data_IF_635114144624
#
_entry.id   IF_635114144624
#
_cell.length_a   1.000
_cell.length_b   1.000
_cell.length_c   1.000
_cell.angle_alpha   90.00
_cell.angle_beta   90.00
_cell.angle_gamma   90.00
#
_symmetry.space_group_name_H-M   'P 1'
#
loop_
_entity.id
_entity.type
_entity.pdbx_description
1 polymer ?
#
# COMPACT_ATOMS: atom_id res chain seq x y z
N UNK A 1 11.99 5.97 -8.79
CA UNK A 1 12.61 4.82 -8.43
C UNK A 1 13.90 5.56 -7.49
N UNK A 2 14.54 4.74 -6.66
CA UNK A 2 15.93 5.16 -5.95
C UNK A 2 16.51 4.12 -5.53
N UNK A 3 17.66 4.53 -5.21
CA UNK A 3 18.71 3.49 -4.71
C UNK A 3 19.46 4.27 -2.90
N UNK A 4 19.62 3.63 -2.31
CA UNK A 4 19.99 4.30 -0.89
C UNK A 4 21.07 3.08 -0.76
N UNK A 5 22.23 3.69 -0.37
CA UNK A 5 23.28 2.43 -0.41
C UNK A 5 24.09 2.37 1.29
N UNK A 6 24.32 1.25 1.92
CA UNK A 6 24.55 1.10 2.86
C UNK A 6 25.45 1.65 3.70
N UNK A 7 26.00 2.41 3.05
CA UNK A 7 26.78 4.00 3.84
C UNK A 7 25.92 5.00 3.66
N UNK A 8 24.43 4.90 3.81
CA UNK A 8 23.65 6.08 3.93
C UNK A 8 23.60 7.48 2.48
N UNK A 9 23.74 7.08 1.71
CA UNK A 9 23.84 8.25 0.16
C UNK A 9 22.47 7.77 -0.01
N UNK A 10 21.33 8.43 -0.61
CA UNK A 10 20.49 8.46 -1.52
C UNK A 10 20.76 8.99 -2.75
N UNK A 11 20.30 7.83 -3.50
CA UNK A 11 20.15 8.74 -5.62
C UNK A 11 18.91 8.86 -5.32
N UNK A 12 17.97 9.37 -6.00
CA UNK A 12 16.79 9.71 -6.83
C UNK A 12 16.93 9.76 -8.07
N UNK A 13 15.82 9.12 -8.78
CA UNK A 13 15.41 9.40 -10.35
C UNK A 13 13.75 9.70 -10.51
N UNK A 14 13.03 10.35 -11.19
CA UNK A 14 13.50 11.67 -11.55
C UNK A 14 14.34 12.27 -10.59
N UNK A 15 14.81 13.29 -10.80
CA UNK A 15 16.10 13.76 -9.65
C UNK A 15 14.58 15.59 -9.29
N UNK A 16 14.77 15.30 -7.52
CA UNK A 16 14.36 16.43 -7.45
C UNK A 16 14.90 16.87 -6.31
N UNK A 17 14.81 18.14 -5.85
CA UNK A 17 15.33 18.65 -4.50
C UNK A 17 15.44 17.67 -3.17
N UNK A 18 15.97 17.01 -2.99
CA UNK A 18 15.70 15.90 -2.21
C UNK A 18 16.14 16.05 -0.64
N UNK A 19 16.75 17.48 -0.61
CA UNK A 19 17.14 18.00 0.72
C UNK A 19 15.83 18.87 1.41
N UNK A 20 14.47 19.09 0.53
CA UNK A 20 13.49 19.53 0.67
C UNK A 20 12.54 18.54 1.44
N UNK A 21 12.98 17.44 1.38
CA UNK A 21 12.02 16.39 1.81
C UNK A 21 12.99 15.29 2.90
N UNK A 22 14.35 15.43 2.68
CA UNK A 22 14.93 14.41 3.48
C UNK A 22 16.25 14.86 3.87
N UNK A 23 15.86 15.60 5.09
CA UNK A 23 17.35 15.93 6.02
C UNK A 23 18.36 15.34 5.80
N UNK A 24 19.80 16.28 6.29
CA UNK A 24 21.11 15.51 5.64
C UNK A 24 21.33 14.77 6.97
N UNK A 25 20.73 14.95 7.67
CA UNK A 25 21.26 14.21 9.26
C UNK A 25 20.28 12.35 9.20
N UNK A 26 19.55 12.50 7.97
CA UNK A 26 18.27 11.24 8.16
C UNK A 26 19.26 10.17 7.91
N UNK A 27 19.06 8.91 8.46
CA UNK A 27 19.49 7.60 8.35
C UNK A 27 18.31 6.70 7.73
N UNK A 28 18.32 6.94 6.95
CA UNK A 28 17.36 6.08 5.66
C UNK A 28 17.07 4.71 5.70
N UNK A 29 18.52 4.23 6.40
CA UNK A 29 18.38 2.88 6.72
C UNK A 29 17.64 2.13 7.62
N UNK A 30 16.94 3.17 8.40
CA UNK A 30 16.34 2.88 9.74
C UNK A 30 14.71 3.02 9.26
N UNK A 31 14.40 3.02 7.74
CA UNK A 31 12.95 3.35 7.36
C UNK A 31 12.79 1.95 6.69
N UNK A 32 11.19 1.61 6.01
CA UNK A 32 10.90 0.61 5.87
C UNK A 32 11.17 0.18 4.44
N UNK A 33 11.30 1.24 3.72
CA UNK A 33 11.61 1.13 2.20
C UNK A 33 13.36 0.70 2.29
N UNK A 34 14.14 0.90 3.35
CA UNK A 34 15.42 -0.18 3.53
C UNK A 34 15.70 -1.59 4.46
N UNK A 35 14.77 -1.26 5.58
CA UNK A 35 15.20 -1.95 6.26
C UNK A 35 14.57 -3.46 5.86
N UNK A 36 13.19 -3.43 5.52
CA UNK A 36 12.27 -4.41 5.27
C UNK A 36 13.64 -5.73 4.29
N UNK A 37 14.33 -4.78 3.36
CA UNK A 37 15.05 -5.60 1.97
C UNK A 37 16.91 -5.52 2.90
N UNK A 38 16.81 -5.46 4.19
CA UNK A 38 18.41 -5.46 4.81
C UNK A 38 18.43 -7.15 4.43
N UNK A 39 19.72 -7.64 5.10
CA UNK A 39 20.18 -8.65 5.61
C UNK A 39 19.26 -10.05 6.53
N UNK A 40 18.75 -9.07 7.85
CA UNK A 40 18.54 -9.26 8.69
C UNK A 40 16.92 -9.72 8.18
N UNK A 41 15.96 -8.86 7.53
CA UNK A 41 15.07 -8.96 7.47
C UNK A 41 14.40 -10.05 6.02
N UNK A 42 15.55 -9.60 5.13
CA UNK A 42 15.13 -10.53 3.93
C UNK A 42 16.51 -11.15 3.79
N UNK A 43 17.13 -12.34 4.50
CA UNK A 43 18.05 -13.07 4.01
C UNK A 43 17.44 -14.12 2.71
N UNK A 44 16.65 -14.21 2.03
CA UNK A 44 16.78 -14.85 0.97
C UNK A 44 17.06 -14.08 -0.32
N UNK A 45 17.09 -12.39 -0.04
CA UNK A 45 17.93 -11.36 -0.88
C UNK A 45 16.91 -11.16 -1.82
N UNK A 46 15.72 -11.67 -1.78
CA UNK A 46 13.98 -11.71 -2.89
C UNK A 46 14.07 -9.86 -3.02
N UNK A 47 13.00 -9.71 -4.20
CA UNK A 47 12.26 -8.47 -3.65
C UNK A 47 10.82 -8.66 -2.88
N UNK A 48 11.15 -7.26 -2.26
CA UNK A 48 9.95 -7.42 -1.57
C UNK A 48 8.72 -5.80 -0.93
N UNK A 49 7.81 -6.38 -1.01
CA UNK A 49 6.53 -5.42 -1.60
C UNK A 49 6.59 -4.66 -0.09
N UNK A 50 6.46 -3.40 0.15
CA UNK A 50 5.98 -2.50 0.98
C UNK A 50 4.94 -2.28 1.32
N UNK A 51 4.33 -3.46 1.50
CA UNK A 51 2.81 -3.47 1.26
C UNK A 51 1.23 -3.04 1.80
N UNK A 52 1.68 -2.07 3.15
CA UNK A 52 0.99 -0.99 3.80
C UNK A 52 1.08 0.52 3.17
N UNK A 53 0.19 1.17 2.36
CA UNK A 53 0.38 2.51 2.51
C UNK A 53 1.06 3.30 3.47
N UNK A 54 2.24 4.33 2.80
CA UNK A 54 2.99 5.16 3.72
C UNK A 54 2.81 6.34 3.03
N UNK A 55 3.54 7.63 3.36
CA UNK A 55 3.24 8.84 3.09
C UNK A 55 4.49 8.93 2.05
N UNK A 56 4.31 9.40 1.11
CA UNK A 56 5.59 9.66 -0.13
C UNK A 56 6.26 11.18 1.00
N UNK A 57 7.85 11.08 1.52
CA UNK A 57 8.55 12.02 1.48
C UNK A 57 8.25 12.85 0.07
N UNK A 58 8.27 12.56 -0.99
CA UNK A 58 8.05 13.95 -2.14
C UNK A 58 7.13 14.59 -1.92
N UNK A 59 5.96 14.41 -1.19
CA UNK A 59 4.47 15.18 -1.48
C UNK A 59 3.63 14.59 -2.28
N UNK A 60 3.56 13.36 -3.00
CA UNK A 60 2.76 13.19 -4.05
C UNK A 60 1.55 12.07 -3.33
N UNK A 61 1.63 11.57 -2.05
CA UNK A 61 0.40 11.38 -1.82
C UNK A 61 0.55 9.61 -0.62
N UNK A 62 -0.19 9.04 -0.69
CA UNK A 62 0.12 7.68 -0.56
C UNK A 62 0.96 6.58 -1.41
N UNK A 63 1.71 6.15 -0.97
CA UNK A 63 2.00 5.44 -2.15
C UNK A 63 2.74 4.00 -1.55
N UNK A 64 2.77 2.74 -2.27
CA UNK A 64 3.40 1.10 -1.91
C UNK A 64 4.47 1.20 -2.70
N UNK A 65 5.40 -0.09 -2.47
CA UNK A 65 6.71 0.36 -3.48
C UNK A 65 7.48 -1.31 -3.02
N UNK A 66 7.84 -1.50 -4.38
CA UNK A 66 8.63 -2.60 -4.29
C UNK A 66 10.27 -2.26 -3.93
N UNK A 67 11.14 -3.16 -3.32
CA UNK A 67 12.28 -3.16 -3.09
C UNK A 67 12.92 -3.75 -3.00
N UNK A 68 14.34 -4.16 -3.19
CA UNK A 68 15.25 -5.47 -3.80
C UNK A 68 16.85 -4.92 -2.93
N UNK A 69 17.30 -5.87 -2.30
CA UNK A 69 18.55 -5.94 -2.20
C UNK A 69 19.83 -5.88 -3.20
N UNK A 70 20.85 -4.97 -2.78
CA UNK A 70 21.52 -4.94 -3.70
C UNK A 70 23.04 -5.57 -3.36
N UNK A 71 23.49 -6.47 -3.61
CA UNK A 71 24.77 -7.53 -3.31
C UNK A 71 25.72 -7.80 -3.78
N UNK A 72 27.13 -7.06 -3.61
CA UNK A 72 28.08 -7.50 -4.26
C UNK A 72 28.66 -9.01 -3.39
N UNK A 73 28.61 -10.43 -3.89
CA UNK A 73 29.01 -11.36 -3.30
C UNK A 73 27.78 -11.73 -1.87
N UNK A 74 28.35 -11.43 -0.62
CA UNK A 74 27.77 -11.55 0.70
C UNK A 74 27.74 -10.39 1.10
N UNK A 75 28.58 -9.19 0.77
CA UNK A 75 27.93 -7.77 1.50
C UNK A 75 26.93 -6.69 0.60
N UNK A 76 26.14 -6.30 1.64
CA UNK A 76 25.07 -5.82 1.22
C UNK A 76 25.65 -4.38 0.58
N UNK A 77 25.05 -3.66 -0.47
CA UNK A 77 25.65 -2.42 -0.91
C UNK A 77 24.61 -1.46 -0.46
N UNK A 78 23.51 -1.94 -0.79
CA UNK A 78 22.10 -1.20 -0.38
C UNK A 78 20.90 -1.35 -1.12
N UNK A 79 19.91 -0.56 -1.02
CA UNK A 79 18.53 -1.33 -1.52
C UNK A 79 17.98 0.05 -2.56
N UNK A 80 17.50 -0.88 -3.70
CA UNK A 80 17.22 0.30 -5.14
C UNK A 80 15.38 0.08 -4.61
N UNK A 81 15.25 0.79 -5.21
CA UNK A 81 12.98 0.49 -5.12
C UNK A 81 12.75 1.25 -5.66
N UNK A 82 11.06 0.74 -5.98
CA UNK A 82 10.23 1.87 -6.96
C UNK A 82 9.02 2.25 -6.46
N UNK A 83 8.44 3.42 -6.08
CA UNK A 83 7.08 3.52 -5.92
C UNK A 83 6.16 3.62 -6.78
N UNK A 84 4.60 3.28 -6.10
CA UNK A 84 3.71 3.06 -7.33
C UNK A 84 2.89 4.08 -6.08
N UNK A 85 2.46 5.08 -6.52
CA UNK A 85 1.52 5.68 -5.87
C UNK A 85 -0.05 4.87 -5.85
N UNK A 86 -1.14 5.33 -4.77
CA UNK A 86 -2.36 4.47 -4.98
C UNK A 86 -3.30 5.51 -5.58
N UNK A 87 -2.92 6.75 -6.01
CA UNK A 87 -3.40 7.71 -6.62
C UNK A 87 -3.40 7.05 -8.43
N UNK A 88 -2.16 6.61 -8.57
CA UNK A 88 -1.40 5.54 -10.05
C UNK A 88 -2.12 4.06 -9.80
N UNK A 89 -2.28 3.67 -9.06
CA UNK A 89 -2.89 2.17 -8.89
C UNK A 89 -4.77 2.64 -9.11
N UNK A 90 -5.16 3.29 -8.43
CA UNK A 90 -6.33 3.90 -8.69
C UNK A 90 -7.04 4.06 -9.92
N UNK A 91 -6.20 4.98 -10.23
CA UNK A 91 -6.83 5.39 -11.80
C UNK A 91 -6.89 4.77 -12.74
N UNK A 92 -5.21 4.36 -13.06
CA UNK A 92 -4.97 3.12 -14.32
C UNK A 92 -5.47 1.51 -13.81
N UNK A 93 -5.79 1.33 -13.10
CA UNK A 93 -6.18 -0.34 -12.82
C UNK A 93 -7.34 -0.27 -11.96
N UNK A 94 -8.32 0.63 -11.19
CA UNK A 94 -9.28 0.11 -10.41
C UNK A 94 -10.65 1.24 -10.68
N UNK A 95 -10.47 2.24 -11.47
CA UNK A 95 -11.52 3.36 -12.01
C UNK A 95 -11.39 2.71 -13.84
N UNK A 96 -10.90 2.16 -14.16
CA UNK A 96 -10.48 1.58 -15.16
C UNK A 96 -11.44 -0.07 -15.46
N UNK A 97 -11.71 -0.65 -14.01
CA UNK A 97 -12.33 -1.83 -14.27
C UNK A 97 -13.82 -1.88 -14.16
N UNK A 98 -14.12 -2.78 -15.46
CA UNK A 98 -15.46 -2.77 -15.36
C UNK A 98 -16.72 -3.20 -14.25
N UNK A 99 -15.85 -3.27 -13.15
CA UNK A 99 -16.77 -3.67 -11.60
C UNK A 99 -15.56 -2.70 -10.48
N UNK A 100 -16.67 -2.33 -9.88
CA UNK A 100 -16.45 -1.66 -8.65
C UNK A 100 -15.47 -2.47 -7.84
N UNK A 101 -14.40 -1.95 -7.62
CA UNK A 101 -13.26 -2.80 -7.13
C UNK A 101 -12.16 -2.06 -5.99
N UNK A 102 -11.33 -2.57 -5.28
CA UNK A 102 -11.19 -2.32 -3.99
C UNK A 102 -9.55 -3.00 -4.00
N UNK A 103 -8.08 -3.19 -3.56
CA UNK A 103 -7.09 -3.42 -2.85
C UNK A 103 -7.31 -3.84 -1.64
N UNK A 104 -7.26 -4.63 -0.86
CA UNK A 104 -6.85 -4.91 0.31
C UNK A 104 -5.93 -5.91 0.52
N UNK A 105 -5.24 -5.36 1.78
CA UNK A 105 -3.95 -6.23 2.26
C UNK A 105 -4.21 -7.42 2.99
N UNK A 106 -3.77 -8.17 3.60
CA UNK A 106 -3.69 -9.20 4.61
C UNK A 106 -4.28 -8.59 6.00
N UNK A 107 -4.13 -7.50 6.54
CA UNK A 107 -4.31 -7.07 7.32
C UNK A 107 -6.33 -6.32 7.43
N UNK A 108 -6.71 -6.39 6.32
CA UNK A 108 -7.81 -5.54 5.75
C UNK A 108 -7.66 -3.68 5.78
N UNK A 109 -6.65 -3.43 5.37
CA UNK A 109 -6.52 -2.47 4.83
C UNK A 109 -6.61 -2.08 3.72
N UNK A 110 -7.46 -0.79 2.97
CA UNK A 110 -7.66 -0.57 1.81
C UNK A 110 -6.46 0.21 1.81
N UNK A 111 -5.71 -0.15 0.45
CA UNK A 111 -4.50 0.29 -0.05
C UNK A 111 -5.28 1.04 -1.15
N UNK A 112 -6.10 0.96 -2.21
CA UNK A 112 -7.09 1.58 -3.23
C UNK A 112 -8.01 0.97 -3.34
N UNK A 113 -9.01 1.48 -4.04
CA UNK A 113 -10.60 1.92 -4.10
C UNK A 113 -10.94 2.68 -5.53
N UNK A 114 -11.57 2.21 -6.13
CA UNK A 114 -12.20 2.55 -7.14
C UNK A 114 -13.45 4.14 -6.15
N UNK A 115 -14.14 4.94 -6.53
CA UNK A 115 -15.17 5.83 -6.64
C UNK A 115 -16.69 5.10 -5.73
N UNK A 116 -17.14 4.65 -6.80
CA UNK A 116 -18.12 3.47 -7.08
C UNK A 116 -17.97 2.34 -5.67
N UNK A 117 -16.45 1.81 -5.69
CA UNK A 117 -17.04 0.82 -4.57
C UNK A 117 -16.69 1.51 -3.04
N UNK A 118 -16.13 2.37 -2.82
CA UNK A 118 -15.83 3.66 -2.01
C UNK A 118 -17.47 3.93 -1.82
N UNK A 119 -18.05 4.33 -2.81
CA UNK A 119 -19.52 5.20 -2.55
C UNK A 119 -20.49 3.87 -1.90
N UNK A 120 -19.90 2.57 -2.68
CA UNK A 120 -20.92 1.55 -2.53
C UNK A 120 -20.96 0.72 -0.57
N UNK A 121 -19.72 1.36 -0.58
CA UNK A 121 -18.72 0.62 1.10
C UNK A 121 -18.93 1.77 2.03
N UNK A 122 -19.23 2.97 1.64
CA UNK A 122 -19.18 4.32 2.81
C UNK A 122 -17.73 4.17 3.21
N UNK A 123 -16.88 4.13 2.30
CA UNK A 123 -15.32 4.56 2.86
C UNK A 123 -15.10 5.57 2.80
N UNK A 124 -14.07 5.75 3.65
CA UNK A 124 -13.59 7.50 3.90
C UNK A 124 -12.95 7.70 2.36
N UNK A 125 -13.07 8.82 1.77
CA UNK A 125 -12.52 9.11 0.65
C UNK A 125 -10.32 9.13 1.46
N UNK A 126 -9.84 8.81 0.59
CA UNK A 126 -8.14 8.90 0.75
C UNK A 126 -8.20 10.57 -0.24
N UNK A 127 -8.56 11.51 0.70
CA UNK A 127 -8.23 12.80 0.45
C UNK A 127 -6.89 13.29 -0.12
N UNK A 128 -6.20 13.77 -1.02
CA UNK A 128 -5.13 14.14 -0.76
C UNK A 128 -4.18 14.45 -0.23
N UNK A 129 -3.61 14.05 0.54
CA UNK A 129 -2.50 14.22 1.60
C UNK A 129 -1.44 14.52 1.09
N UNK A 130 -1.28 16.20 0.74
CA UNK A 130 0.10 16.69 0.49
C UNK A 130 0.60 16.92 1.46
N UNK A 131 1.21 16.07 2.56
CA UNK A 131 2.32 16.15 3.57
C UNK A 131 3.35 17.13 3.08
N UNK A 132 3.80 18.52 3.45
CA UNK A 132 5.35 18.95 3.12
C UNK A 132 5.87 19.52 4.51
N UNK A 133 5.49 18.55 5.30
CA UNK A 133 6.95 18.45 6.22
C UNK A 133 7.48 17.37 6.42
N UNK A 134 8.99 17.44 6.67
CA UNK A 134 10.00 16.63 6.87
C UNK A 134 9.87 14.94 7.20
N UNK A 135 9.53 13.87 6.92
CA UNK A 135 9.01 12.70 7.20
C UNK A 135 10.79 12.77 7.88
N UNK A 136 9.78 12.37 9.17
CA UNK A 136 11.06 11.85 10.34
C UNK A 136 10.90 10.94 10.55
N UNK A 137 10.07 9.63 10.59
CA UNK A 137 9.77 8.47 10.45
C UNK A 137 8.35 7.92 9.97
N UNK A 138 8.70 6.41 9.49
CA UNK A 138 7.12 5.55 8.97
C UNK A 138 5.91 6.49 9.14
N UNK A 139 5.01 7.34 8.43
CA UNK A 139 4.02 7.60 8.50
C UNK A 139 2.76 7.23 7.48
N UNK A 140 1.68 6.01 8.32
CA UNK A 140 1.17 4.55 7.70
C UNK A 140 0.08 5.38 7.42
N UNK A 141 -1.00 4.57 6.35
CA UNK A 141 -2.19 5.31 6.61
C UNK A 141 -3.06 5.03 7.66
N UNK A 142 -4.43 5.84 8.26
CA UNK A 142 -4.83 5.71 9.37
C UNK A 142 -5.46 4.69 9.47
N UNK A 143 -5.92 3.78 10.39
CA UNK A 143 -6.50 2.78 10.49
C UNK A 143 -8.66 2.79 10.25
N UNK A 144 -8.55 4.05 10.24
CA UNK A 144 -9.94 4.21 9.74
C UNK A 144 -10.34 4.07 7.99
N UNK A 145 -9.27 3.29 7.48
CA UNK A 145 -9.48 2.52 5.81
C UNK A 145 -9.56 0.95 6.65
N UNK A 146 -9.60 0.23 7.39
CA UNK A 146 -9.03 -0.59 7.77
C UNK A 146 -10.63 -1.66 7.52
N UNK A 147 -11.02 -2.32 7.10
CA UNK A 147 -12.77 -3.14 7.27
C UNK A 147 -13.02 -3.90 7.91
N UNK A 148 -12.10 -4.06 8.59
CA UNK A 148 -11.92 -5.72 10.09
C UNK A 148 -12.29 -4.44 10.92
N UNK A 149 -12.09 -3.51 11.11
CA UNK A 149 -12.18 -1.84 12.23
C UNK A 149 -13.50 -1.36 11.58
N UNK A 150 -13.76 -1.46 10.43
CA UNK A 150 -14.97 -0.50 9.89
C UNK A 150 -16.11 -0.36 11.04
N UNK A 151 -16.32 1.00 11.17
CA UNK A 151 -18.07 1.20 12.53
C UNK A 151 -18.75 0.21 11.74
N UNK A 152 -19.03 0.14 10.34
CA UNK A 152 -20.56 -0.60 10.10
C UNK A 152 -20.15 -1.78 10.34
N UNK A 153 -20.91 -2.99 10.79
CA UNK A 153 -21.08 -4.27 11.21
C UNK A 153 -21.70 -4.94 9.70
N UNK A 154 -21.77 -4.98 8.71
CA UNK A 154 -21.56 -5.82 7.47
C UNK A 154 -20.45 -5.80 6.69
N UNK A 155 -19.79 -4.61 7.09
CA UNK A 155 -18.44 -4.51 6.58
C UNK A 155 -17.05 -5.20 7.43
N UNK A 156 -17.57 -4.99 8.24
CA UNK A 156 -16.85 -5.76 8.95
C UNK A 156 -16.72 -7.49 9.57
N UNK A 157 -18.21 -8.01 8.85
CA UNK A 157 -18.69 -9.34 8.56
C UNK A 157 -17.80 -9.68 7.29
N UNK A 158 -17.91 -8.95 5.99
CA UNK A 158 -17.84 -9.31 5.00
C UNK A 158 -15.91 -9.53 5.07
N UNK A 159 -15.50 -8.75 5.65
CA UNK A 159 -14.14 -8.40 5.88
C UNK A 159 -13.47 -9.99 6.88
N UNK A 160 -14.55 -10.91 7.67
CA UNK A 160 -13.97 -11.50 8.78
C UNK A 160 -14.21 -12.65 7.63
N UNK A 161 -15.14 -12.64 6.55
CA UNK A 161 -15.41 -13.75 5.79
C UNK A 161 -14.24 -14.21 4.72
N UNK A 162 -13.80 -12.59 3.94
CA UNK A 162 -12.83 -13.15 2.92
C UNK A 162 -11.40 -12.93 3.46
N UNK A 163 -10.82 -12.05 4.82
CA UNK A 163 -10.08 -12.31 5.33
C UNK A 163 -9.48 -13.34 6.51
N UNK A 164 -10.38 -13.37 7.40
CA UNK A 164 -10.04 -14.36 8.43
C UNK A 164 -10.08 -15.73 7.57
N UNK A 165 -11.96 -15.84 7.24
CA UNK A 165 -11.93 -17.24 7.00
C UNK A 165 -11.84 -17.66 5.78
N UNK A 166 -10.90 -17.02 4.83
CA UNK A 166 -10.08 -17.06 3.36
C UNK A 166 -10.76 -17.88 2.39
N UNK A 167 -12.53 -16.69 2.70
CA UNK A 167 -13.49 -17.02 1.52
C UNK A 167 -12.99 -16.33 0.00
N UNK A 168 -13.36 -17.03 -1.07
CA UNK A 168 -12.85 -16.19 -2.08
C UNK A 168 -14.36 -15.26 -2.50
N UNK A 169 -15.34 -15.32 -2.10
CA UNK A 169 -16.47 -14.26 -1.82
C UNK A 169 -17.49 -14.54 -0.85
N UNK A 170 -17.66 -12.99 -0.53
CA UNK A 170 -18.70 -12.67 0.47
C UNK A 170 -20.13 -11.81 0.08
N UNK A 171 -21.00 -11.75 0.95
CA UNK A 171 -22.02 -10.97 0.64
C UNK A 171 -22.08 -9.71 1.77
N UNK A 172 -22.39 -8.45 0.99
CA UNK A 172 -22.58 -7.52 1.93
C UNK A 172 -24.08 -6.97 1.48
N UNK A 173 -24.86 -6.47 2.43
CA UNK A 173 -26.51 -6.17 2.64
C UNK A 173 -26.02 -4.14 2.77
N UNK A 174 -26.12 -3.34 2.09
CA UNK A 174 -25.91 -2.15 2.46
C UNK A 174 -26.80 -1.12 1.93
N UNK A 175 -27.85 -0.55 2.64
CA UNK A 175 -29.06 0.07 1.97
C UNK A 175 -30.28 -0.74 1.39
N UNK A 176 -30.65 -2.00 2.05
CA UNK A 176 -31.61 -2.67 1.30
C UNK A 176 -30.81 -3.24 0.56
N UNK A 177 -30.11 -3.41 -0.27
CA UNK A 177 -29.33 -3.81 -1.16
C UNK A 177 -28.11 -4.80 -1.12
N UNK A 178 -28.37 -5.80 -1.21
CA UNK A 178 -27.39 -7.28 -1.18
C UNK A 178 -26.48 -7.13 -2.43
N UNK A 179 -25.23 -6.97 -2.14
CA UNK A 179 -24.26 -7.43 -3.76
C UNK A 179 -23.26 -8.28 -3.17
N UNK A 180 -22.87 -9.10 -4.35
CA UNK A 180 -21.71 -10.15 -3.71
C UNK A 180 -20.20 -9.17 -4.20
N UNK A 181 -19.80 -9.80 -3.12
CA UNK A 181 -18.03 -9.52 -3.58
C UNK A 181 -17.61 -10.66 -4.06
N UNK A 182 -16.37 -10.44 -5.10
CA UNK A 182 -15.60 -11.49 -4.90
C UNK A 182 -14.26 -11.07 -4.79
N UNK A 183 -13.46 -11.99 -4.44
CA UNK A 183 -12.27 -11.63 -3.92
C UNK A 183 -10.71 -12.56 -4.19
N UNK A 184 -10.04 -11.81 -5.37
CA UNK A 184 -8.80 -12.71 -5.96
C UNK A 184 -7.65 -12.34 -5.46
N UNK A 185 -6.48 -13.12 -4.88
CA UNK A 185 -5.36 -13.47 -4.29
C UNK A 185 -4.67 -12.22 -5.66
N UNK A 186 -3.57 -10.85 -5.57
CA UNK A 186 -2.61 -10.88 -6.46
C UNK A 186 -1.69 -11.27 -5.82
N UNK A 187 -0.51 -12.26 -7.07
CA UNK A 187 0.24 -13.01 -6.69
C UNK A 187 1.79 -12.10 -6.58
N UNK A 188 2.26 -12.63 -6.00
CA UNK A 188 3.59 -11.60 -5.65
C UNK A 188 3.53 -10.63 -4.56
N UNK A 189 2.20 -10.49 -3.69
CA UNK A 189 2.14 -9.61 -3.29
C UNK A 189 1.07 -10.21 -1.78
N UNK A 190 0.82 -9.32 -0.67
CA UNK A 190 0.02 -10.40 0.49
C UNK A 190 -1.20 -9.36 0.27
N UNK A 191 -1.69 -8.64 -0.76
CA UNK A 191 -3.29 -8.15 -1.36
C UNK A 191 -4.04 -9.27 -1.94
N UNK A 192 -5.41 -8.41 -1.71
CA UNK A 192 -6.67 -9.01 -2.43
C UNK A 192 -7.27 -8.07 -3.56
N UNK A 193 -7.59 -8.08 -4.37
CA UNK A 193 -8.63 -7.76 -5.46
C UNK A 193 -9.80 -7.94 -5.10
N UNK A 194 -10.80 -7.06 -4.79
CA UNK A 194 -12.03 -7.47 -4.26
C UNK A 194 -12.82 -6.34 -5.49
N UNK A 195 -13.65 -7.19 -5.66
CA UNK A 195 -14.85 -6.44 -6.87
C UNK A 195 -16.31 -6.88 -6.12
N UNK A 196 -17.19 -5.74 -6.92
CA UNK A 196 -18.69 -5.94 -6.63
C UNK A 196 -19.28 -6.30 -7.36
N UNK A 197 -20.19 -6.76 -7.22
CA UNK A 197 -21.04 -7.25 -8.45
C UNK A 197 -22.28 -7.02 -7.84
N UNK A 198 -23.27 -5.98 -8.65
CA UNK A 198 -24.24 -6.00 -8.30
C UNK A 198 -25.43 -7.03 -8.69
N UNK A 199 -26.46 -7.79 -8.16
CA UNK A 199 -27.32 -8.78 -8.45
C UNK A 199 -28.27 -8.03 -9.39
#
# INVERSE_FOLDING_TARGET
AYFNSADNCSYVYPYFDILQVIPPEMDVRTFNFYFLADEKHNPSRGSVWVGTPYVDPAGQGWMVSVIAPVYEGDTLLGVVGTDLTVHTLTQKYLESAEKPSLLVNHDGLVIATSSEAARILHLPIQEGHKYIEAVNTDTFQPEKFNLLKSPRKPIRALARSIIIEKQSRGWIEMHGERQLVIAAPVPETNWTLWQIIAE
#
